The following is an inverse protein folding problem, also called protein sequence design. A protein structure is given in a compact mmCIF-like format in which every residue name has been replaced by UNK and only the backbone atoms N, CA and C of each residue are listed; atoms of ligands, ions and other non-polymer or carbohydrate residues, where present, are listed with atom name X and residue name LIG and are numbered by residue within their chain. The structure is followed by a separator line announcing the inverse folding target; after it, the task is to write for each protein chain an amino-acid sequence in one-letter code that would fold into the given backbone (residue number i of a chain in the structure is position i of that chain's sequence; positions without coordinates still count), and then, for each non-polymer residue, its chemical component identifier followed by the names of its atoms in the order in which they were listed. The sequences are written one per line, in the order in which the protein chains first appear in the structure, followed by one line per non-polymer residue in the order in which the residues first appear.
data_IF_054977745390
#
_entry.id   IF_054977745390
#
_cell.length_a   1.000
_cell.length_b   1.000
_cell.length_c   1.000
_cell.angle_alpha   90.00
_cell.angle_beta   90.00
_cell.angle_gamma   90.00
#
_symmetry.space_group_name_H-M   'P 1'
#
loop_
_entity.id
_entity.type
_entity.pdbx_description
1 polymer ?
#
# COMPACT_ATOMS: atom_id res chain seq x y z
N UNK A 1 -2.33 -2.45 2.69
CA UNK A 1 -3.04 -1.44 2.41
C UNK A 1 -3.73 -0.73 3.48
N UNK A 2 -3.86 0.34 3.72
CA UNK A 2 -4.20 1.37 4.87
C UNK A 2 -5.48 1.55 4.21
N UNK A 3 -6.27 1.64 5.09
CA UNK A 3 -7.56 1.55 5.25
C UNK A 3 -8.79 2.41 6.32
N UNK A 4 -9.76 2.93 6.61
CA UNK A 4 -10.88 3.42 7.94
C UNK A 4 -12.00 2.29 7.77
N UNK A 5 -12.79 1.83 8.25
CA UNK A 5 -13.84 1.15 8.27
C UNK A 5 -14.86 1.95 7.76
N UNK A 6 -15.19 3.39 7.44
CA UNK A 6 -16.03 4.10 7.10
C UNK A 6 -15.55 5.10 5.78
N UNK A 7 -14.82 4.65 5.28
CA UNK A 7 -14.30 4.84 3.86
C UNK A 7 -14.79 4.22 2.91
N UNK A 8 -15.73 4.35 2.45
CA UNK A 8 -16.47 3.60 1.04
C UNK A 8 -15.54 3.22 -0.18
N UNK A 9 -14.38 4.37 -0.78
CA UNK A 9 -13.38 4.14 -1.38
C UNK A 9 -12.43 3.25 -1.10
N UNK A 10 -12.43 2.86 0.30
CA UNK A 10 -11.18 1.65 1.15
C UNK A 10 -12.22 0.42 0.62
N UNK A 11 -13.49 -0.21 0.54
CA UNK A 11 -13.83 -1.02 0.40
C UNK A 11 -14.17 -1.34 -0.79
N UNK A 12 -14.01 -0.46 -1.67
CA UNK A 12 -14.16 -0.86 -3.27
C UNK A 12 -12.84 -0.82 -3.71
N UNK A 13 -11.87 -0.41 -3.53
CA UNK A 13 -10.48 -0.68 -3.83
C UNK A 13 -9.87 -2.23 -2.64
N UNK A 14 -10.26 -2.28 -1.84
CA UNK A 14 -10.25 -3.98 -1.09
C UNK A 14 -10.39 -4.68 -1.65
N UNK A 15 -11.84 -4.61 -2.28
CA UNK A 15 -12.43 -5.80 -3.50
C UNK A 15 -11.81 -5.69 -4.80
N UNK A 16 -11.29 -4.91 -5.14
CA UNK A 16 -10.32 -4.87 -6.52
C UNK A 16 -8.84 -5.67 -6.30
N UNK A 17 -8.49 -5.44 -5.12
CA UNK A 17 -7.48 -5.90 -4.53
C UNK A 17 -7.32 -7.14 -4.40
N UNK A 18 -8.50 -8.30 -3.52
CA UNK A 18 -8.78 -9.08 -3.72
C UNK A 18 -9.14 -9.72 -4.78
N UNK A 19 -9.69 -9.87 -5.51
CA UNK A 19 -10.06 -10.16 -7.30
C UNK A 19 -8.34 -10.18 -7.85
N UNK A 20 -7.84 -9.40 -7.50
CA UNK A 20 -6.16 -9.46 -8.24
C UNK A 20 -5.65 -10.51 -8.12
N UNK A 21 -5.36 -10.61 -6.37
CA UNK A 21 -4.73 -11.19 -5.50
C UNK A 21 -5.05 -12.70 -5.91
N UNK A 22 -6.33 -13.31 -6.04
CA UNK A 22 -6.43 -14.74 -6.39
C UNK A 22 -5.11 -15.29 -7.36
N UNK A 23 -4.69 -14.20 -8.57
CA UNK A 23 -4.02 -14.39 -9.66
C UNK A 23 -2.66 -14.38 -8.78
N UNK A 24 -2.35 -14.38 -7.66
CA UNK A 24 -0.47 -14.13 -7.13
C UNK A 24 -0.77 -14.35 -5.66
N UNK A 25 -1.75 -15.49 -5.33
CA UNK A 25 -1.36 -15.85 -4.09
C UNK A 25 -0.48 -17.21 -3.57
N UNK A 26 0.50 -17.11 -4.59
CA UNK A 26 1.81 -17.95 -4.37
C UNK A 26 3.02 -17.12 -3.82
N UNK A 27 3.05 -16.07 -4.11
CA UNK A 27 3.69 -14.82 -4.52
C UNK A 27 3.78 -13.40 -3.45
N UNK A 28 2.36 -13.30 -2.97
CA UNK A 28 2.34 -12.33 -2.31
C UNK A 28 1.68 -12.59 -0.83
N UNK A 29 2.39 -11.77 -0.08
CA UNK A 29 1.31 -11.50 1.51
C UNK A 29 0.57 -10.42 1.57
N UNK A 30 -0.40 -10.39 1.08
CA UNK A 30 -1.20 -9.11 1.57
C UNK A 30 -1.90 -8.67 3.04
N UNK A 31 -1.57 -7.82 3.38
CA UNK A 31 -1.74 -6.96 5.19
C UNK A 31 -2.83 -5.89 4.53
N UNK A 32 -4.20 -6.16 5.14
CA UNK A 32 -5.12 -4.68 5.54
C UNK A 32 -4.39 -3.90 6.99
N UNK A 33 -4.38 -2.56 6.79
CA UNK A 33 -4.02 -2.12 8.18
C UNK A 33 -5.09 -1.25 8.55
N UNK A 34 -5.51 -1.30 9.35
CA UNK A 34 -6.62 0.02 9.80
C UNK A 34 -5.79 0.86 11.03
N UNK A 35 -5.67 1.90 10.07
CA UNK A 35 -5.20 3.12 10.76
C UNK A 35 -5.73 3.99 12.00
N UNK A 36 -6.76 3.59 12.24
CA UNK A 36 -7.80 4.22 13.57
C UNK A 36 -7.20 3.49 14.89
N UNK A 37 -6.90 2.55 14.73
CA UNK A 37 -6.84 1.46 15.92
C UNK A 37 -5.51 0.87 16.24
N UNK A 38 -4.85 0.60 17.74
CA UNK A 38 -3.66 0.52 17.83
C UNK A 38 -2.36 0.77 17.14
N UNK A 39 -1.55 -0.63 17.18
CA UNK A 39 -0.36 -0.10 15.98
C UNK A 39 -0.71 0.14 14.58
N UNK A 40 -1.87 0.47 13.84
CA UNK A 40 -2.14 0.50 12.40
C UNK A 40 -2.18 2.28 12.74
N UNK A 41 -2.72 2.91 13.59
CA UNK A 41 -2.42 4.23 13.54
C UNK A 41 -0.76 4.87 13.99
N UNK A 42 0.19 4.09 14.33
CA UNK A 42 1.31 4.37 14.63
C UNK A 42 2.13 4.18 13.48
N UNK A 43 1.60 3.01 12.48
CA UNK A 43 2.33 2.85 11.20
C UNK A 43 2.09 4.08 10.44
N UNK A 44 0.65 4.39 9.94
CA UNK A 44 0.21 5.21 9.66
C UNK A 44 0.91 6.72 9.92
N UNK A 45 1.22 6.89 10.75
CA UNK A 45 1.77 8.36 11.37
C UNK A 45 3.46 7.98 11.11
N UNK A 46 3.76 6.98 10.93
CA UNK A 46 5.41 7.09 10.81
C UNK A 46 5.23 7.29 9.40
N UNK A 47 4.37 6.23 8.55
CA UNK A 47 4.42 6.56 7.19
C UNK A 47 4.44 7.67 6.39
N UNK A 48 2.86 8.50 6.89
CA UNK A 48 2.81 9.78 6.70
C UNK A 48 4.27 10.83 6.76
N UNK A 49 4.87 10.77 8.10
CA UNK A 49 6.44 11.45 8.16
C UNK A 49 7.59 10.98 7.40
N UNK A 50 7.49 9.67 6.60
CA UNK A 50 8.76 9.40 5.72
C UNK A 50 8.03 9.95 4.38
N UNK A 51 7.06 9.99 4.06
CA UNK A 51 6.13 10.21 2.85
C UNK A 51 6.67 12.07 2.29
N UNK A 52 6.08 12.58 3.60
CA UNK A 52 6.34 14.44 3.42
C UNK A 52 7.16 15.18 4.31
N UNK A 53 8.15 14.45 5.08
CA UNK A 53 8.91 14.69 5.89
C UNK A 53 8.18 15.49 7.41
N UNK A 54 9.15 15.22 8.43
CA UNK A 54 8.26 15.87 9.38
C UNK A 54 8.03 16.86 9.77
N UNK A 55 8.58 18.11 8.59
CA UNK A 55 7.80 19.55 8.92
C UNK A 55 6.63 19.65 8.41
N UNK A 56 6.28 18.92 7.18
CA UNK A 56 5.59 19.21 6.17
C UNK A 56 4.04 18.43 6.92
N UNK A 57 4.63 17.09 7.62
CA UNK A 57 3.53 16.39 8.52
C UNK A 57 3.06 17.08 10.05
N UNK A 58 3.99 17.90 10.26
CA UNK A 58 3.39 19.03 11.42
C UNK A 58 2.79 20.35 11.50
N UNK A 59 3.29 20.73 10.58
CA UNK A 59 3.19 22.37 10.28
C UNK A 59 1.55 22.46 9.23
N UNK A 60 1.57 21.11 8.64
CA UNK A 60 0.97 20.86 7.21
C UNK A 60 -0.44 20.16 7.83
N UNK A 61 -0.06 19.21 8.42
CA UNK A 61 -0.60 18.05 8.56
C UNK A 61 -1.11 16.80 7.63
N UNK A 62 0.23 16.99 6.97
CA UNK A 62 0.20 16.34 5.32
C UNK A 62 0.20 14.91 5.95
N UNK A 63 -0.76 14.33 6.13
CA UNK A 63 -1.05 12.64 6.13
C UNK A 63 -0.93 11.39 5.00
N UNK A 64 -0.44 10.50 5.20
CA UNK A 64 -0.75 9.56 4.11
C UNK A 64 -1.99 9.41 3.43
N UNK A 65 -2.38 9.03 2.37
CA UNK A 65 -3.58 8.86 1.14
C UNK A 65 -4.30 7.96 2.11
N UNK A 66 -5.77 8.01 2.26
CA UNK A 66 -6.38 6.79 2.56
C UNK A 66 -7.85 6.42 1.64
N UNK A 67 -7.94 5.74 0.86
CA UNK A 67 -6.98 4.63 0.95
C UNK A 67 -5.80 4.52 0.00
N UNK A 68 -5.20 3.29 0.38
CA UNK A 68 -3.58 3.74 -0.34
C UNK A 68 -2.93 2.32 -0.27
N UNK A 69 -2.33 1.70 -1.30
CA UNK A 69 -1.87 0.29 -2.18
C UNK A 69 -0.23 0.76 -2.14
N UNK A 70 0.69 -0.38 -0.57
CA UNK A 70 1.98 0.14 -0.49
C UNK A 70 2.59 -1.43 -1.30
N UNK A 71 3.60 -1.84 -2.45
CA UNK A 71 4.15 -2.39 -2.76
C UNK A 71 5.59 -2.29 -1.64
N UNK A 72 6.36 -3.73 -0.74
CA UNK A 72 7.40 -3.77 -0.43
C UNK A 72 7.63 -2.46 0.55
N UNK A 73 6.86 -1.33 0.80
CA UNK A 73 6.85 -0.61 1.61
C UNK A 73 6.66 1.01 1.10
N UNK A 74 6.88 0.93 -0.61
CA UNK A 74 6.34 2.18 -1.33
C UNK A 74 5.22 2.11 -1.55
N UNK A 75 4.71 3.87 -1.60
CA UNK A 75 3.47 3.93 -1.93
C UNK A 75 3.11 3.60 -3.79
N UNK A 76 2.11 2.76 -4.09
CA UNK A 76 1.60 2.54 -5.48
C UNK A 76 0.81 3.23 -5.80
N UNK A 77 -0.59 3.50 -5.12
CA UNK A 77 -1.51 3.59 -5.65
C UNK A 77 -2.21 4.29 -3.79
N UNK A 78 -2.77 5.75 -4.62
CA UNK A 78 -3.58 6.60 -3.53
C UNK A 78 -4.72 6.52 -4.04
N UNK A 79 -5.36 6.30 -4.72
CA UNK A 79 -6.49 6.29 -5.54
C UNK A 79 -6.95 4.26 -6.03
N UNK A 80 -8.05 3.92 -6.04
CA UNK A 80 -8.82 2.41 -6.95
C UNK A 80 -8.28 2.33 -8.20
N UNK A 81 -7.24 1.71 -8.35
CA UNK A 81 -6.55 1.37 -9.53
C UNK A 81 -7.56 0.48 -10.17
N UNK A 82 -6.93 0.98 -11.78
CA UNK A 82 -7.30 -0.27 -12.67
C UNK A 82 -6.95 -1.22 -12.75
N UNK A 83 -7.84 -2.56 -13.03
CA UNK A 83 -7.22 -3.95 -12.32
C UNK A 83 -5.68 -4.11 -13.20
N UNK A 84 -5.35 -3.75 -14.95
CA UNK A 84 -4.62 -3.79 -15.04
C UNK A 84 -3.19 -3.11 -14.72
N UNK A 85 -3.44 -1.95 -14.35
CA UNK A 85 -2.16 -1.24 -13.56
C UNK A 85 -1.39 -2.15 -12.41
N UNK A 86 -2.58 -2.51 -11.69
CA UNK A 86 -2.38 -3.10 -10.41
C UNK A 86 -1.73 -4.58 -10.31
N UNK A 87 -1.70 -5.25 -11.69
CA UNK A 87 -1.46 -6.53 -12.46
C UNK A 87 -0.09 -6.41 -12.36
N UNK A 88 0.06 -5.07 -13.22
CA UNK A 88 1.75 -4.45 -14.03
C UNK A 88 2.50 -4.25 -12.46
N UNK A 89 1.53 -3.63 -11.85
CA UNK A 89 2.74 -3.11 -10.57
C UNK A 89 3.20 -4.19 -9.89
N UNK A 90 2.34 -5.27 -9.44
CA UNK A 90 2.37 -6.92 -8.92
C UNK A 90 3.86 -7.21 -9.14
N UNK A 91 3.65 -7.61 -11.17
CA UNK A 91 4.55 -7.77 -11.68
C UNK A 91 5.45 -7.54 -11.93
N UNK A 92 6.09 -6.60 -12.30
CA UNK A 92 6.87 -5.35 -11.75
C UNK A 92 7.65 -5.29 -10.42
N UNK A 93 7.08 -5.70 -9.63
CA UNK A 93 7.70 -6.05 -8.17
C UNK A 93 8.24 -7.38 -7.77
N UNK A 94 7.54 -8.42 -8.32
CA UNK A 94 8.09 -9.51 -8.54
C UNK A 94 9.11 -9.90 -9.25
N UNK A 95 9.28 -9.24 -9.83
CA UNK A 95 10.42 -9.23 -10.94
C UNK A 95 11.95 -8.35 -10.58
N UNK A 96 12.00 -7.56 -10.23
CA UNK A 96 12.87 -6.47 -9.06
C UNK A 96 13.51 -7.82 -8.10
N UNK A 97 12.26 -7.97 -7.33
CA UNK A 97 12.49 -9.23 -6.29
C UNK A 97 13.33 -10.33 -6.64
N UNK A 98 13.07 -10.79 -7.90
CA UNK A 98 14.05 -11.56 -8.49
C UNK A 98 15.28 -11.45 -8.86
N UNK A 99 15.41 -10.42 -9.58
CA UNK A 99 16.54 -9.24 -9.78
C UNK A 99 17.55 -9.19 -8.61
N UNK A 100 16.84 -8.88 -7.74
CA UNK A 100 17.97 -8.41 -6.59
C UNK A 100 18.43 -9.73 -5.87
N UNK A 101 17.49 -11.16 -6.21
CA UNK A 101 18.06 -11.76 -5.29
C UNK A 101 19.16 -12.35 -6.26
N UNK A 102 19.54 -12.25 -7.71
CA UNK A 102 20.43 -13.24 -8.31
C UNK A 102 21.14 -12.35 -8.62
N UNK A 103 21.51 -10.47 -7.99
CA UNK A 103 22.75 -10.02 -7.83
C UNK A 103 23.76 -10.16 -6.83
N UNK A 104 22.85 -10.24 -5.05
CA UNK A 104 23.03 -11.16 -3.99
C UNK A 104 24.19 -12.22 -3.75
N UNK A 105 24.62 -12.86 -5.00
CA UNK A 105 25.18 -14.04 -5.15
C UNK A 105 26.25 -14.28 -6.23
#
# INVERSE_FOLDING_TARGET
MYKADYCLPCFYMDQTVLEVLAKYADFIDYQRVDFLRGEGKKRFLELSRLLYGEENFRKHCRLAPVPSLFIDGELVFDAIPPVFELEDAIDEAIEQKKNRTTLDK
#
